data_IF_193366097880
#
_entry.id   IF_193366097880
#
_cell.length_a   1.000
_cell.length_b   1.000
_cell.length_c   1.000
_cell.angle_alpha   90.00
_cell.angle_beta   90.00
_cell.angle_gamma   90.00
#
_symmetry.space_group_name_H-M   'P 1'
#
loop_
_entity.id
_entity.type
_entity.pdbx_description
1 polymer ?
#
# COMPACT_ATOMS: atom_id res chain seq x y z
N UNK A 1 -11.43 6.89 23.10
CA UNK A 1 -9.93 6.77 22.71
C UNK A 1 -9.05 7.54 22.53
N UNK A 2 -8.39 7.51 23.17
CA UNK A 2 -6.77 8.41 23.25
C UNK A 2 -5.43 7.24 22.36
N UNK A 3 -5.07 7.73 20.87
CA UNK A 3 -3.69 7.41 20.57
C UNK A 3 -2.95 8.50 20.70
N UNK A 4 -1.89 8.27 21.63
CA UNK A 4 -0.47 9.03 22.22
C UNK A 4 0.60 8.54 21.11
N UNK A 5 1.05 9.79 20.67
CA UNK A 5 2.05 9.94 19.32
C UNK A 5 3.13 10.26 20.16
N UNK A 6 4.28 9.64 20.45
CA UNK A 6 5.40 10.56 20.71
C UNK A 6 5.87 11.06 20.08
N UNK A 7 7.29 12.28 20.64
CA UNK A 7 8.03 13.24 19.66
C UNK A 7 8.44 12.21 18.51
N UNK A 8 8.69 12.76 17.58
CA UNK A 8 9.73 11.97 16.58
C UNK A 8 10.19 12.98 15.67
N UNK A 9 11.29 13.50 15.60
CA UNK A 9 12.02 14.73 15.06
C UNK A 9 13.42 13.99 14.08
N UNK A 10 13.52 14.65 13.08
CA UNK A 10 14.48 14.26 11.74
C UNK A 10 14.44 13.04 11.11
N UNK A 11 13.30 12.41 11.45
CA UNK A 11 12.93 10.88 10.69
C UNK A 11 11.45 10.64 10.00
N UNK A 12 11.42 9.94 9.13
CA UNK A 12 9.69 10.34 8.78
C UNK A 12 9.22 8.92 9.43
N UNK A 13 8.08 9.18 9.96
CA UNK A 13 7.14 8.81 10.92
C UNK A 13 5.63 9.05 9.91
N UNK A 14 4.50 7.95 10.34
CA UNK A 14 3.13 8.43 10.09
C UNK A 14 2.26 7.19 11.44
N UNK A 15 1.32 8.04 11.71
CA UNK A 15 0.07 7.39 12.48
C UNK A 15 -1.17 7.40 11.86
N UNK A 16 -0.91 6.35 10.22
CA UNK A 16 -2.31 6.53 9.09
C UNK A 16 -3.68 6.14 10.09
N UNK A 17 -4.58 6.58 9.81
CA UNK A 17 -5.78 5.89 10.23
C UNK A 17 -6.67 5.61 9.16
N UNK A 18 -7.48 3.89 8.74
CA UNK A 18 -8.09 4.19 7.57
C UNK A 18 -9.57 3.33 7.70
N UNK A 19 -10.37 3.54 7.51
CA UNK A 19 -11.36 2.69 7.86
C UNK A 19 -11.64 1.12 7.27
N UNK A 20 -13.11 0.60 7.72
CA UNK A 20 -13.07 -0.94 7.41
C UNK A 20 -13.47 -1.01 5.84
N UNK A 21 -13.12 -0.21 4.90
CA UNK A 21 -13.43 0.21 3.81
C UNK A 21 -11.96 0.41 3.28
N UNK A 22 -10.91 0.77 3.97
CA UNK A 22 -9.42 1.32 3.40
C UNK A 22 -9.68 2.08 2.94
N UNK A 23 -10.32 3.34 3.12
CA UNK A 23 -10.24 4.55 2.90
C UNK A 23 -9.06 5.25 3.99
N UNK A 24 -8.79 6.22 3.51
CA UNK A 24 -7.45 7.02 4.49
C UNK A 24 -8.37 8.20 5.00
N UNK A 25 -8.52 8.05 6.78
CA UNK A 25 -9.40 8.89 7.27
C UNK A 25 -8.26 10.28 7.67
N UNK A 26 -7.01 9.75 8.16
CA UNK A 26 -5.67 10.71 8.43
C UNK A 26 -4.40 10.69 8.57
N UNK A 27 -3.53 10.91 8.29
CA UNK A 27 -2.16 10.52 8.20
C UNK A 27 -2.13 11.54 9.90
N UNK A 28 -1.89 11.05 11.03
CA UNK A 28 -1.27 11.65 12.12
C UNK A 28 -0.11 12.04 12.04
N UNK A 29 0.56 13.08 11.63
CA UNK A 29 2.19 14.10 11.51
C UNK A 29 2.19 14.83 11.37
N UNK A 30 3.24 15.83 11.61
CA UNK A 30 3.50 17.05 11.08
C UNK A 30 3.09 17.61 9.83
N UNK A 31 3.19 16.96 9.23
CA UNK A 31 2.67 17.43 7.68
C UNK A 31 0.95 17.65 7.69
N UNK A 32 0.24 17.06 7.93
CA UNK A 32 -1.06 17.39 8.54
C UNK A 32 -2.12 17.99 9.55
N UNK A 33 -1.08 17.72 10.79
CA UNK A 33 -1.28 18.32 12.18
C UNK A 33 0.04 19.02 12.67
N UNK A 34 0.26 20.35 11.67
CA UNK A 34 1.75 21.61 11.88
C UNK A 34 1.71 21.65 13.38
N UNK A 35 0.65 21.86 13.73
CA UNK A 35 0.70 22.55 15.22
C UNK A 35 0.59 21.99 16.39
N UNK A 36 0.26 20.21 16.10
CA UNK A 36 0.39 19.53 17.28
C UNK A 36 0.75 17.99 16.57
N UNK A 37 1.94 18.24 16.01
CA UNK A 37 2.56 16.70 15.25
C UNK A 37 2.40 15.77 16.07
N UNK A 38 2.36 15.37 17.15
CA UNK A 38 2.41 14.69 18.39
C UNK A 38 1.47 15.02 19.68
N UNK A 39 2.00 13.97 21.06
CA UNK A 39 0.98 14.22 21.59
C UNK A 39 -0.23 13.41 21.63
N UNK A 40 -1.73 13.71 22.28
CA UNK A 40 -2.65 13.07 22.66
C UNK A 40 -3.69 13.37 21.14
N UNK A 41 -3.76 12.20 20.87
CA UNK A 41 -5.32 12.32 19.69
C UNK A 41 -6.25 11.91 20.10
N UNK A 42 -7.41 12.48 20.72
CA UNK A 42 -8.56 11.78 20.93
C UNK A 42 -9.48 11.15 19.37
N UNK A 43 -9.72 9.95 19.58
CA UNK A 43 -10.56 9.41 18.18
C UNK A 43 -12.03 9.35 18.82
N UNK A 44 -12.54 9.69 18.26
CA UNK A 44 -14.32 10.80 18.65
C UNK A 44 -15.17 10.12 17.49
N UNK A 45 -16.13 8.97 17.51
CA UNK A 45 -17.35 8.69 16.84
C UNK A 45 -17.62 9.81 16.34
N UNK A 46 -17.48 10.15 14.92
CA UNK A 46 -18.80 10.90 14.02
C UNK A 46 -20.08 11.25 14.52
N UNK A 47 -20.85 12.51 15.38
CA UNK A 47 -21.78 12.62 15.06
C UNK A 47 -22.00 12.54 17.27
N UNK A 48 -20.74 12.40 17.82
CA UNK A 48 -21.08 11.86 19.14
C UNK A 48 -19.84 13.29 19.96
N UNK A 49 -20.45 13.50 21.21
CA UNK A 49 -19.76 14.49 21.91
C UNK A 49 -19.44 13.90 23.13
N UNK A 50 -18.27 12.81 23.37
CA UNK A 50 -17.21 12.51 24.59
C UNK A 50 -16.54 13.82 25.37
N UNK A 51 -16.56 13.48 26.66
CA UNK A 51 -15.41 14.35 27.06
C UNK A 51 -14.28 13.60 26.63
N UNK A 52 -13.03 14.46 26.18
CA UNK A 52 -11.64 14.34 26.17
C UNK A 52 -10.97 14.87 26.65
N UNK A 53 -9.97 14.38 27.09
CA UNK A 53 -8.48 15.35 28.03
C UNK A 53 -8.09 16.59 27.06
N UNK A 54 -7.91 18.01 27.74
CA UNK A 54 -8.14 19.55 27.06
C UNK A 54 -6.75 19.49 26.32
N UNK A 55 -6.04 18.69 26.31
CA UNK A 55 -4.84 18.50 25.96
C UNK A 55 -4.40 17.24 24.58
N UNK A 56 -5.86 17.04 24.33
CA UNK A 56 -6.09 16.28 22.80
C UNK A 56 -6.48 16.68 21.86
N UNK A 57 -5.82 16.70 20.29
CA UNK A 57 -6.21 17.19 19.41
C UNK A 57 -7.89 16.20 19.20
N UNK A 58 -8.94 16.55 18.83
CA UNK A 58 -9.87 16.07 18.39
C UNK A 58 -9.80 15.52 17.00
N UNK A 59 -9.86 13.75 17.02
CA UNK A 59 -9.91 13.23 15.08
C UNK A 59 -11.20 12.66 15.31
N UNK A 60 -11.59 13.28 14.38
CA UNK A 60 -13.34 12.40 13.88
C UNK A 60 -13.40 11.07 13.19
N UNK A 61 -14.08 10.03 13.76
CA UNK A 61 -14.12 8.63 12.96
C UNK A 61 -15.58 8.48 12.34
N UNK A 62 -15.34 7.82 11.19
CA UNK A 62 -16.40 7.19 10.65
C UNK A 62 -17.52 6.17 11.59
N UNK A 63 -16.59 5.48 12.26
CA UNK A 63 -17.44 4.08 12.57
C UNK A 63 -16.58 3.66 14.19
N UNK A 64 -17.01 2.59 14.64
CA UNK A 64 -16.58 2.39 15.81
C UNK A 64 -15.24 1.51 15.86
N UNK A 65 -14.45 1.22 14.73
CA UNK A 65 -13.49 0.31 14.29
C UNK A 65 -13.15 1.70 13.57
N UNK A 66 -11.43 1.41 13.68
CA UNK A 66 -10.56 1.94 12.83
C UNK A 66 -9.19 1.51 12.48
N UNK A 67 -8.20 1.13 11.28
CA UNK A 67 -7.09 0.59 11.44
C UNK A 67 -5.91 1.58 11.48
N UNK A 68 -5.23 1.51 12.48
CA UNK A 68 -3.62 2.03 12.83
C UNK A 68 -2.68 1.53 12.19
N UNK A 69 -2.13 2.57 11.24
CA UNK A 69 -0.59 2.21 10.60
C UNK A 69 0.23 3.12 11.35
N UNK A 70 1.07 2.62 12.70
CA UNK A 70 2.54 2.94 12.40
C UNK A 70 3.48 3.12 12.13
N UNK A 71 4.01 3.83 11.16
CA UNK A 71 5.60 3.55 10.57
C UNK A 71 6.34 4.67 11.50
N UNK A 72 7.76 4.16 10.92
CA UNK A 72 8.84 4.94 12.24
C UNK A 72 9.99 4.34 10.80
N UNK A 73 10.19 5.50 10.32
CA UNK A 73 11.38 5.08 9.22
C UNK A 73 12.88 4.54 9.99
N UNK A 74 13.10 4.05 9.30
CA UNK A 74 15.05 3.07 10.03
C UNK A 74 15.80 3.87 9.96
N UNK A 75 16.06 4.85 9.11
CA UNK A 75 16.79 5.95 8.88
C UNK A 75 18.26 5.31 9.43
N UNK A 76 19.08 3.91 9.12
CA UNK A 76 20.05 3.82 9.50
C UNK A 76 20.39 3.08 11.20
N UNK A 77 19.36 3.63 12.05
CA UNK A 77 18.97 3.52 13.35
C UNK A 77 17.88 2.54 13.57
N UNK A 78 18.13 1.19 13.36
CA UNK A 78 17.05 0.26 13.76
C UNK A 78 16.03 0.18 15.64
N UNK A 79 17.22 0.45 16.14
CA UNK A 79 17.07 0.23 17.43
C UNK A 79 16.60 1.05 17.81
N UNK A 80 16.96 2.50 17.30
CA UNK A 80 16.27 4.07 17.77
C UNK A 80 14.71 3.58 17.10
N UNK A 81 14.75 3.32 16.11
CA UNK A 81 12.65 2.94 15.28
C UNK A 81 12.27 2.52 16.00
N UNK A 82 12.41 1.41 16.42
CA UNK A 82 11.94 0.11 17.11
C UNK A 82 11.40 0.88 18.66
N UNK A 83 12.79 1.54 18.82
CA UNK A 83 12.29 2.50 20.79
C UNK A 83 11.36 3.48 20.55
N UNK A 84 11.23 4.34 19.32
CA UNK A 84 10.01 5.07 18.88
C UNK A 84 8.60 4.50 18.43
N UNK A 85 9.06 3.73 17.72
CA UNK A 85 7.25 2.55 17.51
C UNK A 85 6.97 2.05 18.90
N UNK A 86 7.44 2.03 19.68
CA UNK A 86 6.77 1.62 21.33
C UNK A 86 6.82 2.05 22.30
N UNK A 87 7.22 3.77 21.93
CA UNK A 87 6.46 4.70 22.53
C UNK A 87 4.88 4.93 22.06
N UNK A 88 4.60 5.24 20.85
CA UNK A 88 2.97 5.06 20.57
C UNK A 88 2.73 4.24 21.56
N UNK A 89 0.91 4.80 22.25
CA UNK A 89 -0.09 4.57 23.01
C UNK A 89 -1.43 4.29 22.51
N UNK A 90 -1.71 3.68 23.14
CA UNK A 90 -3.17 3.61 22.73
C UNK A 90 -3.96 3.83 24.32
N UNK A 91 -4.58 4.56 24.94
CA UNK A 91 -4.83 4.71 26.16
C UNK A 91 -6.73 4.61 26.15
N UNK A 92 -7.31 3.81 26.86
CA UNK A 92 -8.61 3.53 26.82
C UNK A 92 -9.03 4.43 27.61
N UNK A 93 -10.67 5.25 27.09
CA UNK A 93 -11.13 5.97 27.90
C UNK A 93 -12.26 4.78 28.64
N UNK A 94 -12.45 5.11 29.63
CA UNK A 94 -13.25 3.64 30.26
C UNK A 94 -12.74 2.57 29.59
N UNK A 95 -14.33 1.74 30.28
CA UNK A 95 -14.08 0.43 30.04
C UNK A 95 -14.40 -0.06 28.03
N UNK A 96 -13.94 -0.40 27.26
CA UNK A 96 -14.28 -0.45 26.45
C UNK A 96 -14.82 -1.92 26.02
N UNK A 97 -16.22 -2.18 25.79
CA UNK A 97 -16.84 -3.10 25.33
C UNK A 97 -16.26 -3.50 23.95
N UNK A 98 -15.67 -5.10 23.53
CA UNK A 98 -15.27 -5.39 22.46
C UNK A 98 -16.34 -6.13 21.45
N UNK A 99 -16.77 -5.53 20.64
CA UNK A 99 -17.75 -6.03 19.31
C UNK A 99 -16.69 -7.34 18.67
N UNK A 100 -17.34 -8.48 18.51
CA UNK A 100 -16.83 -9.58 17.76
C UNK A 100 -16.90 -9.21 16.54
N UNK A 101 -15.43 -9.57 15.97
CA UNK A 101 -15.31 -9.07 14.87
C UNK A 101 -16.15 -10.23 13.37
N UNK A 102 -16.22 -10.13 12.14
CA UNK A 102 -17.22 -10.50 11.55
C UNK A 102 -16.07 -11.71 11.25
N UNK A 103 -16.16 -13.08 11.12
CA UNK A 103 -15.68 -14.28 10.75
C UNK A 103 -15.59 -14.06 9.39
N UNK A 104 -14.83 -14.40 8.53
CA UNK A 104 -14.58 -14.20 7.24
C UNK A 104 -13.03 -15.15 6.67
N UNK A 105 -13.44 -16.48 5.97
CA UNK A 105 -12.35 -17.53 5.39
C UNK A 105 -11.38 -16.83 5.31
N UNK A 106 -10.69 -17.21 5.77
CA UNK A 106 -9.06 -16.98 5.10
C UNK A 106 -8.98 -17.31 3.61
N UNK A 107 -8.21 -16.30 2.78
CA UNK A 107 -7.81 -16.64 1.42
C UNK A 107 -6.47 -16.02 1.18
N UNK A 108 -5.88 -16.19 -0.14
CA UNK A 108 -4.81 -15.86 -0.55
C UNK A 108 -5.20 -14.81 -1.87
N UNK A 109 -4.53 -14.15 -2.52
CA UNK A 109 -4.20 -13.17 -3.82
C UNK A 109 -4.43 -14.61 -5.14
N UNK A 110 -3.40 -15.72 -5.09
CA UNK A 110 -3.51 -16.83 -5.53
C UNK A 110 -5.21 -17.40 -6.21
N UNK A 111 -5.67 -17.88 -4.42
CA UNK A 111 -6.80 -18.36 -4.21
C UNK A 111 -7.74 -17.21 -3.02
N UNK A 112 -8.08 -16.42 -4.27
CA UNK A 112 -9.08 -15.77 -3.73
C UNK A 112 -10.65 -15.93 -2.93
N UNK A 113 -11.36 -15.15 -1.94
CA UNK A 113 -12.44 -15.18 -1.89
C UNK A 113 -13.69 -14.96 -2.81
N UNK A 114 -14.13 -16.44 -3.54
CA UNK A 114 -15.14 -16.01 -4.45
C UNK A 114 -16.70 -15.95 -4.22
N UNK A 115 -17.49 -17.07 -4.53
CA UNK A 115 -18.61 -16.32 -4.50
C UNK A 115 -18.91 -16.77 -2.75
N UNK A 116 -18.36 -17.21 -1.65
CA UNK A 116 -18.39 -16.88 -0.32
C UNK A 116 -18.09 -15.85 0.13
N UNK A 117 -17.93 -14.53 -0.54
CA UNK A 117 -18.01 -13.51 -0.18
C UNK A 117 -19.32 -13.11 0.02
N UNK A 118 -20.51 -13.85 -1.04
CA UNK A 118 -22.12 -13.36 -0.49
C UNK A 118 -22.53 -14.02 0.07
N UNK A 119 -22.08 -15.02 1.03
CA UNK A 119 -22.59 -15.97 1.91
C UNK A 119 -23.08 -15.29 3.14
N UNK A 120 -24.81 -15.60 3.09
CA UNK A 120 -25.19 -14.90 4.26
C UNK A 120 -24.92 -15.58 5.79
N UNK A 121 -24.90 -15.54 7.10
CA UNK A 121 -24.81 -13.81 7.30
C UNK A 121 -23.43 -13.20 7.42
N UNK A 122 -22.46 -13.77 6.82
CA UNK A 122 -21.32 -12.74 6.85
C UNK A 122 -21.55 -11.04 5.60
N UNK A 123 -21.65 -11.48 4.68
CA UNK A 123 -22.38 -10.32 4.08
C UNK A 123 -23.06 -9.28 4.57
N UNK A 124 -24.03 -9.76 5.01
CA UNK A 124 -24.59 -8.37 5.53
C UNK A 124 -24.15 -7.98 6.86
N UNK A 125 -23.17 -8.78 7.97
CA UNK A 125 -22.59 -8.61 8.80
C UNK A 125 -21.43 -7.23 8.19
N UNK A 126 -20.83 -7.95 7.26
CA UNK A 126 -19.64 -6.75 6.21
C UNK A 126 -20.39 -5.61 6.35
N UNK A 127 -21.53 -5.63 5.65
CA UNK A 127 -22.02 -3.93 4.95
C UNK A 127 -22.58 -3.69 6.16
N UNK A 128 -22.70 -4.10 7.13
CA UNK A 128 -23.56 -3.65 7.86
C UNK A 128 -22.72 -2.68 9.24
N UNK A 129 -21.23 -3.25 8.84
CA UNK A 129 -19.97 -2.92 9.90
C UNK A 129 -19.94 -1.27 10.15
N UNK A 130 -19.65 -0.87 8.85
CA UNK A 130 -19.44 0.51 8.86
C UNK A 130 -19.89 1.52 7.75
N UNK A 131 -20.59 2.58 7.69
CA UNK A 131 -20.99 3.51 6.95
C UNK A 131 -19.47 3.28 5.82
N UNK A 132 -19.84 3.79 4.52
CA UNK A 132 -19.19 2.87 3.58
C UNK A 132 -18.96 4.31 2.78
N UNK A 133 -17.82 4.48 2.45
CA UNK A 133 -16.95 5.99 2.47
C UNK A 133 -17.54 5.95 0.88
N UNK A 134 -17.42 5.38 -0.29
CA UNK A 134 -18.33 5.51 -1.50
C UNK A 134 -19.56 6.18 -1.77
N UNK A 135 -19.68 7.59 -1.35
CA UNK A 135 -20.81 8.44 -1.06
C UNK A 135 -21.76 8.37 -1.72
N UNK A 136 -21.06 8.17 -3.04
CA UNK A 136 -22.37 8.35 -4.29
C UNK A 136 -22.85 7.32 -4.69
N UNK A 137 -22.00 6.24 -4.44
CA UNK A 137 -22.69 4.73 -5.78
C UNK A 137 -22.52 3.83 -4.12
N UNK A 138 -22.75 3.73 -2.92
CA UNK A 138 -22.20 2.69 -2.16
C UNK A 138 -23.54 2.15 -2.12
N UNK A 139 -25.09 2.98 -1.75
CA UNK A 139 -26.27 2.25 -1.82
C UNK A 139 -26.53 1.31 -2.80
N UNK A 140 -26.14 1.31 -4.07
CA UNK A 140 -26.33 0.92 -5.24
C UNK A 140 -25.33 -0.33 -5.10
N UNK A 141 -24.51 0.22 -5.21
CA UNK A 141 -23.94 -1.51 -4.75
C UNK A 141 -23.50 -2.69 -3.74
N UNK A 142 -24.55 -1.92 -2.89
CA UNK A 142 -24.74 -2.95 -1.26
C UNK A 142 -26.05 -3.81 -1.87
N UNK A 143 -26.69 -2.85 -2.49
CA UNK A 143 -28.06 -3.71 -3.51
C UNK A 143 -27.92 -4.42 -4.68
N UNK A 144 -26.82 -4.52 -5.09
CA UNK A 144 -26.47 -5.48 -6.36
C UNK A 144 -25.92 -6.65 -5.84
N UNK A 145 -24.82 -6.52 -4.13
CA UNK A 145 -24.23 -7.09 -3.55
C UNK A 145 -25.45 -8.31 -2.97
N UNK A 146 -26.24 -7.82 -2.15
CA UNK A 146 -27.43 -8.56 -1.65
C UNK A 146 -28.33 -8.92 -2.43
N UNK A 147 -28.20 -8.55 -3.40
CA UNK A 147 -29.41 -9.23 -4.66
C UNK A 147 -28.58 -10.32 -4.90
N UNK A 148 -27.31 -10.65 -5.21
CA UNK A 148 -26.39 -11.79 -5.50
C UNK A 148 -26.22 -12.59 -4.39
N UNK A 149 -26.29 -12.20 -2.86
CA UNK A 149 -26.51 -12.92 -1.83
C UNK A 149 -28.07 -13.45 -1.73
N UNK A 150 -28.96 -13.33 -2.50
CA UNK A 150 -30.31 -13.92 -2.06
C UNK A 150 -30.11 -15.04 -3.45
N UNK A 151 -29.78 -14.62 -4.56
CA UNK A 151 -29.82 -15.24 -5.90
C UNK A 151 -28.76 -16.38 -5.72
N UNK A 152 -27.91 -16.63 -4.91
CA UNK A 152 -27.21 -17.79 -4.65
C UNK A 152 -27.78 -18.83 -3.86
N UNK A 153 -28.54 -18.31 -2.88
CA UNK A 153 -29.36 -18.82 -1.52
C UNK A 153 -30.30 -19.64 -2.28
N UNK A 154 -30.50 -19.60 -3.37
CA UNK A 154 -31.71 -20.53 -3.77
C UNK A 154 -31.44 -21.66 -4.40
N UNK A 155 -30.49 -22.00 -4.72
CA UNK A 155 -29.70 -23.03 -4.99
C UNK A 155 -28.09 -23.25 -4.80
N UNK A 156 -27.84 -24.86 -5.09
CA UNK A 156 -26.26 -24.42 -5.50
C UNK A 156 -25.69 -24.66 -7.12
N UNK A 157 -26.80 -24.25 -8.02
CA UNK A 157 -26.49 -24.33 -9.20
C UNK A 157 -26.13 -22.37 -9.52
N UNK A 158 -26.91 -21.92 -8.94
CA UNK A 158 -26.66 -20.30 -8.79
C UNK A 158 -25.72 -20.05 -8.43
N UNK A 159 -25.17 -20.56 -6.97
CA UNK A 159 -23.96 -20.59 -6.46
C UNK A 159 -22.66 -20.54 -7.31
N UNK A 160 -22.57 -21.92 -7.74
CA UNK A 160 -21.94 -22.12 -8.96
C UNK A 160 -21.68 -21.35 -10.07
N UNK A 161 -22.68 -21.11 -10.37
CA UNK A 161 -22.84 -20.15 -11.46
C UNK A 161 -22.45 -18.32 -11.29
N UNK A 162 -22.23 -17.91 -9.89
CA UNK A 162 -22.11 -16.90 -9.98
C UNK A 162 -20.21 -17.02 -9.36
N UNK A 163 -19.93 -18.37 -8.97
CA UNK A 163 -18.35 -18.63 -8.48
C UNK A 163 -17.50 -18.54 -10.01
N UNK A 164 -17.99 -19.35 -11.11
CA UNK A 164 -17.63 -19.11 -12.32
C UNK A 164 -17.81 -17.63 -12.96
N UNK A 165 -18.58 -17.24 -13.20
CA UNK A 165 -18.80 -15.67 -13.35
C UNK A 165 -17.05 -14.98 -12.48
N UNK A 166 -17.00 -14.66 -11.39
CA UNK A 166 -16.39 -14.18 -10.72
C UNK A 166 -14.96 -14.59 -10.64
N UNK A 167 -14.70 -16.07 -11.13
CA UNK A 167 -13.72 -16.61 -11.63
C UNK A 167 -13.17 -16.37 -13.08
N UNK A 168 -13.86 -16.62 -13.88
CA UNK A 168 -13.43 -16.51 -15.36
C UNK A 168 -13.92 -14.56 -15.71
N UNK A 169 -14.89 -14.02 -14.87
CA UNK A 169 -14.91 -12.46 -15.67
C UNK A 169 -14.42 -11.89 -14.76
N UNK A 170 -15.02 -11.60 -13.90
CA UNK A 170 -14.59 -10.53 -13.03
C UNK A 170 -13.22 -10.05 -12.11
N UNK A 171 -12.49 -11.23 -11.51
CA UNK A 171 -11.26 -11.26 -11.36
C UNK A 171 -10.41 -10.92 -12.23
N UNK A 172 -10.50 -11.66 -13.72
CA UNK A 172 -9.87 -11.09 -14.68
C UNK A 172 -9.79 -9.67 -15.13
N UNK A 173 -10.85 -9.62 -14.98
CA UNK A 173 -11.55 -7.63 -15.63
C UNK A 173 -10.29 -7.07 -14.18
N UNK A 174 -10.70 -7.59 -13.14
CA UNK A 174 -9.66 -6.69 -12.19
C UNK A 174 -8.21 -6.18 -12.34
N UNK A 175 -7.71 -7.55 -12.81
CA UNK A 175 -6.00 -8.14 -12.83
C UNK A 175 -5.86 -7.45 -14.42
N UNK A 176 -6.90 -7.22 -15.01
CA UNK A 176 -6.15 -6.22 -16.75
C UNK A 176 -7.10 -4.74 -16.17
N UNK A 177 -7.28 -4.28 -15.51
CA UNK A 177 -7.79 -3.14 -14.92
C UNK A 177 -6.22 -2.95 -14.16
N UNK A 178 -5.73 -3.33 -13.51
CA UNK A 178 -4.68 -2.94 -12.97
C UNK A 178 -3.17 -3.19 -13.74
N UNK A 179 -3.45 -4.03 -14.27
CA UNK A 179 -2.38 -4.12 -15.39
C UNK A 179 -2.47 -2.44 -16.35
N UNK A 180 -3.52 -2.28 -16.88
CA UNK A 180 -3.72 -0.87 -17.38
C UNK A 180 -3.86 0.73 -16.85
N UNK A 181 -3.90 0.18 -15.63
CA UNK A 181 -3.87 1.22 -14.35
C UNK A 181 -2.57 2.51 -14.20
N UNK A 182 -2.41 3.51 -14.49
CA UNK A 182 -1.55 4.70 -13.99
C UNK A 182 -1.35 5.14 -15.44
N UNK A 183 -0.18 6.34 -15.05
CA UNK A 183 0.83 6.39 -15.85
C UNK A 183 1.75 5.38 -15.81
N UNK A 184 1.97 5.03 -17.52
CA UNK A 184 3.14 4.34 -17.79
C UNK A 184 4.10 4.57 -18.25
N UNK A 185 5.10 4.10 -18.19
CA UNK A 185 6.44 4.80 -18.81
C UNK A 185 7.72 3.88 -18.06
N UNK A 186 8.76 3.49 -19.42
CA UNK A 186 9.97 2.92 -19.14
C UNK A 186 9.62 1.28 -18.19
N UNK A 187 8.35 0.84 -18.34
CA UNK A 187 8.49 -0.25 -17.52
C UNK A 187 7.58 -0.39 -16.22
N UNK A 188 7.32 1.30 -16.16
CA UNK A 188 6.54 1.48 -14.73
C UNK A 188 5.26 2.19 -14.93
N UNK A 189 3.64 1.82 -14.00
CA UNK A 189 3.23 2.40 -13.63
C UNK A 189 2.78 3.11 -12.62
N UNK A 190 2.99 4.16 -12.76
CA UNK A 190 2.72 5.23 -11.49
C UNK A 190 0.98 5.55 -11.35
N UNK A 191 1.24 5.69 -9.79
CA UNK A 191 -0.33 6.29 -9.31
C UNK A 191 -0.70 7.81 -9.78
N UNK A 192 0.23 8.35 -9.62
CA UNK A 192 0.80 9.89 -9.53
C UNK A 192 -0.57 10.81 -8.63
N UNK A 193 -0.93 11.99 -8.50
CA UNK A 193 -1.60 11.83 -7.51
C UNK A 193 -2.91 11.71 -7.27
N UNK A 194 -3.26 11.08 -6.37
CA UNK A 194 -4.73 10.62 -5.82
C UNK A 194 -4.94 11.19 -4.43
N UNK A 195 -5.60 11.79 -4.22
CA UNK A 195 -6.17 12.10 -2.38
C UNK A 195 -6.66 10.88 -1.79
N UNK A 196 -8.07 10.37 -2.13
CA UNK A 196 -8.51 9.08 -1.76
C UNK A 196 -8.86 8.66 -2.63
N UNK A 197 -9.57 7.24 -2.09
CA UNK A 197 -10.19 6.57 -3.35
C UNK A 197 -11.30 6.90 -3.77
N UNK A 198 -12.44 7.87 -2.85
CA UNK A 198 -13.76 7.74 -3.13
C UNK A 198 -14.17 6.72 -3.71
N UNK A 199 -15.30 6.86 -5.01
CA UNK A 199 -16.09 6.10 -5.57
C UNK A 199 -15.08 5.55 -6.32
N UNK A 200 -13.66 5.37 -6.97
CA UNK A 200 -13.43 4.64 -7.67
C UNK A 200 -13.50 3.56 -6.93
N UNK A 201 -14.03 2.60 -7.03
CA UNK A 201 -14.08 0.98 -6.49
C UNK A 201 -12.84 0.43 -7.16
N UNK A 202 -12.73 0.87 -8.65
CA UNK A 202 -11.57 -0.25 -9.56
C UNK A 202 -10.23 0.07 -8.94
N UNK A 203 -10.09 1.18 -8.99
CA UNK A 203 -8.82 1.80 -7.99
C UNK A 203 -8.57 1.18 -6.96
N UNK A 204 -9.48 1.61 -5.90
CA UNK A 204 -9.73 0.72 -4.49
C UNK A 204 -9.68 -0.15 -4.37
N UNK A 205 -9.61 -1.35 -5.24
CA UNK A 205 -9.91 -3.09 -5.22
C UNK A 205 -8.52 -3.27 -5.73
N UNK A 206 -8.21 -2.49 -6.77
CA UNK A 206 -6.88 -3.55 -7.40
C UNK A 206 -5.74 -2.85 -6.01
N UNK A 207 -5.55 -1.62 -5.68
CA UNK A 207 -4.72 -1.36 -4.51
C UNK A 207 -4.96 -2.34 -3.50
N UNK A 208 -5.99 -2.54 -2.85
CA UNK A 208 -6.18 -3.83 -2.11
C UNK A 208 -5.46 -5.09 -2.24
N UNK A 209 -5.94 -5.24 -3.60
CA UNK A 209 -5.33 -6.92 -4.06
C UNK A 209 -4.09 -6.76 -4.14
N UNK A 210 -3.46 -5.70 -4.80
CA UNK A 210 -1.47 -5.54 -4.47
C UNK A 210 -1.10 -5.49 -3.39
N UNK A 211 -1.39 -4.56 -2.40
CA UNK A 211 -1.39 -4.59 -1.07
C UNK A 211 -2.08 -3.47 -0.17
N UNK A 212 -2.83 -4.37 1.44
CA UNK A 212 -3.61 -3.43 1.84
C UNK A 212 -3.00 -2.24 2.36
N UNK A 213 -3.75 -1.89 2.80
CA UNK A 213 -4.09 -0.11 3.43
C UNK A 213 -2.84 0.67 2.69
N UNK A 214 -3.09 1.29 1.74
CA UNK A 214 -1.98 2.14 0.86
C UNK A 214 -2.02 3.63 1.37
N UNK A 215 -1.22 4.81 1.45
CA UNK A 215 -1.13 5.82 1.96
C UNK A 215 -2.25 6.86 0.77
N UNK A 216 -2.41 8.10 0.83
CA UNK A 216 -2.47 8.63 -0.03
C UNK A 216 -1.32 9.18 -0.64
N UNK A 217 -1.51 9.69 -1.79
CA UNK A 217 -0.16 10.27 -3.04
C UNK A 217 0.63 11.19 -2.36
N UNK A 218 0.57 12.38 -1.72
CA UNK A 218 0.76 13.20 -0.51
C UNK A 218 1.76 12.73 0.48
N UNK A 219 1.82 11.89 0.88
CA UNK A 219 2.43 10.59 1.82
C UNK A 219 3.47 10.08 1.08
N UNK A 220 2.55 9.00 0.09
CA UNK A 220 3.71 8.10 -0.67
C UNK A 220 3.07 7.52 -2.45
N UNK A 221 3.96 8.54 -3.33
CA UNK A 221 3.98 8.14 -4.95
C UNK A 221 4.38 6.19 -4.65
N UNK A 222 3.37 5.67 -5.65
CA UNK A 222 4.09 4.11 -6.09
C UNK A 222 4.08 4.34 -7.15
N UNK A 223 5.63 3.37 -7.97
CA UNK A 223 6.21 3.17 -9.15
C UNK A 223 5.95 1.66 -9.60
N UNK A 224 4.81 0.87 -9.78
CA UNK A 224 5.13 -0.44 -10.03
C UNK A 224 5.72 -0.76 -11.27
N UNK A 225 6.50 -1.88 -10.83
CA UNK A 225 7.36 -2.42 -12.42
C UNK A 225 7.07 -3.75 -12.54
N UNK A 226 6.13 -4.25 -13.53
CA UNK A 226 5.79 -5.61 -13.94
C UNK A 226 6.36 -5.83 -15.31
N UNK A 227 7.05 -4.64 -16.22
CA UNK A 227 7.36 -5.58 -17.33
C UNK A 227 8.66 -4.60 -17.19
N UNK A 228 9.57 -4.54 -18.52
CA UNK A 228 10.70 -3.65 -18.80
C UNK A 228 9.95 -2.47 -19.43
N UNK A 229 11.12 -1.62 -20.36
CA UNK A 229 11.30 -0.14 -21.05
C UNK A 229 10.64 -1.05 -22.43
N UNK A 230 10.35 -2.69 -22.83
CA UNK A 230 10.07 -2.76 -24.43
C UNK A 230 8.90 -3.48 -24.05
N UNK A 231 8.07 -3.53 -22.53
CA UNK A 231 6.95 -4.01 -22.32
C UNK A 231 6.62 -5.61 -22.15
N UNK A 232 8.16 -6.39 -22.30
CA UNK A 232 8.32 -7.83 -21.82
C UNK A 232 8.01 -7.55 -20.07
N UNK A 233 7.07 -8.55 -19.96
CA UNK A 233 7.35 -9.07 -18.36
C UNK A 233 8.63 -9.82 -17.83
N UNK A 234 8.91 -8.97 -16.80
CA UNK A 234 10.28 -9.27 -15.98
C UNK A 234 10.51 -10.67 -15.23
N UNK A 235 11.51 -11.20 -15.56
CA UNK A 235 12.05 -12.83 -15.14
C UNK A 235 13.09 -12.36 -14.60
N UNK A 236 13.23 -13.44 -13.70
CA UNK A 236 14.87 -13.49 -13.19
C UNK A 236 15.63 -14.52 -14.02
N UNK A 237 15.20 -15.10 -14.95
CA UNK A 237 16.49 -15.72 -16.11
C UNK A 237 17.22 -14.27 -16.83
N UNK A 238 16.59 -13.25 -16.60
CA UNK A 238 17.16 -11.67 -17.13
C UNK A 238 18.06 -10.98 -16.26
N UNK A 239 18.70 -10.05 -16.57
CA UNK A 239 19.79 -9.34 -16.14
C UNK A 239 18.83 -8.21 -16.46
N UNK A 240 18.46 -6.91 -15.59
CA UNK A 240 17.84 -5.66 -15.46
C UNK A 240 18.81 -4.56 -15.05
N UNK A 241 18.65 -3.51 -15.51
CA UNK A 241 19.10 -2.54 -15.03
C UNK A 241 18.11 -0.83 -14.87
N UNK A 242 18.53 -0.54 -13.55
CA UNK A 242 17.67 0.60 -13.36
C UNK A 242 18.96 1.99 -13.29
N UNK A 243 19.02 2.80 -14.50
CA UNK A 243 20.38 3.99 -14.35
C UNK A 243 19.31 5.26 -14.19
N UNK A 244 19.61 5.67 -12.94
CA UNK A 244 19.42 6.90 -12.14
C UNK A 244 20.71 7.79 -12.91
N UNK A 245 20.42 8.90 -13.65
CA UNK A 245 21.39 9.97 -14.00
C UNK A 245 21.33 10.64 -12.49
N UNK A 246 22.34 11.70 -12.69
CA UNK A 246 22.59 12.74 -11.47
C UNK A 246 21.55 13.34 -11.39
N UNK A 247 21.03 13.76 -11.96
CA UNK A 247 19.36 14.76 -12.63
C UNK A 247 18.13 13.64 -11.71
N UNK A 248 18.37 12.51 -12.08
CA UNK A 248 17.29 11.19 -11.27
C UNK A 248 17.45 10.90 -9.95
N UNK A 249 18.22 11.28 -9.46
CA UNK A 249 18.65 10.06 -8.41
C UNK A 249 17.14 10.70 -7.15
N UNK A 250 16.57 9.42 -6.57
CA UNK A 250 15.23 10.09 -6.06
C UNK A 250 15.25 10.73 -4.74
N UNK A 251 16.82 10.91 -4.03
CA UNK A 251 16.69 11.38 -2.72
C UNK A 251 16.54 13.07 -3.17
N UNK A 252 17.25 13.75 -4.75
CA UNK A 252 16.63 14.97 -5.04
C UNK A 252 14.97 15.51 -5.37
N UNK A 253 14.01 14.01 -5.30
CA UNK A 253 12.83 14.39 -5.39
C UNK A 253 11.77 14.29 -4.13
N UNK A 254 12.49 13.58 -3.03
CA UNK A 254 11.36 13.57 -1.72
C UNK A 254 11.93 14.05 -0.80
N UNK A 255 10.99 14.60 -0.23
CA UNK A 255 11.12 15.10 0.95
C UNK A 255 11.46 14.45 2.29
N UNK A 256 11.34 12.96 2.19
CA UNK A 256 11.50 11.83 3.04
C UNK A 256 12.18 10.88 2.70
N UNK A 257 12.00 9.96 2.63
CA UNK A 257 13.03 8.88 1.80
C UNK A 257 12.62 7.83 0.44
N UNK A 258 13.22 7.12 0.04
CA UNK A 258 12.74 6.03 -1.14
C UNK A 258 13.26 4.68 -0.70
N UNK A 259 12.29 3.82 -1.46
CA UNK A 259 12.81 2.11 -1.32
C UNK A 259 12.48 1.71 -2.59
N UNK A 260 12.83 0.52 -3.49
CA UNK A 260 12.84 -0.27 -4.12
C UNK A 260 12.46 -1.84 -3.67
N UNK A 261 11.73 -2.00 -3.38
CA UNK A 261 11.51 -3.48 -3.11
C UNK A 261 10.76 -4.51 -4.09
N UNK A 262 11.90 -5.53 -4.42
CA UNK A 262 11.53 -6.74 -4.99
C UNK A 262 10.37 -7.78 -4.81
N UNK A 263 9.92 -8.11 -5.24
CA UNK A 263 8.45 -9.35 -4.75
C UNK A 263 8.25 -10.45 -5.68
N UNK A 264 7.73 -11.57 -5.40
CA UNK A 264 7.03 -12.27 -5.96
C UNK A 264 5.36 -11.64 -6.49
N UNK A 265 5.52 -12.74 -7.62
CA UNK A 265 4.16 -12.93 -8.05
C UNK A 265 3.44 -13.71 -7.94
N UNK A 266 1.82 -14.29 -7.69
CA UNK A 266 0.93 -13.43 -7.36
C UNK A 266 0.85 -12.67 -6.36
N UNK A 267 1.59 -13.40 -5.39
CA UNK A 267 1.28 -13.08 -3.63
C UNK A 267 2.14 -11.76 -3.14
N UNK A 268 2.95 -11.03 -4.24
CA UNK A 268 3.54 -9.70 -3.37
C UNK A 268 4.20 -9.46 -2.43
N UNK A 269 4.78 -10.91 -2.11
CA UNK A 269 5.65 -10.96 -0.87
C UNK A 269 7.27 -10.68 -1.25
N UNK A 270 8.17 -10.62 -0.22
CA UNK A 270 9.38 -10.55 -0.66
C UNK A 270 10.26 -11.96 -0.65
N UNK A 271 11.01 -12.02 -1.65
CA UNK A 271 11.79 -13.61 -1.78
C UNK A 271 13.32 -13.57 -0.90
N UNK A 272 12.90 -14.46 -0.16
CA UNK A 272 14.40 -15.24 0.44
C UNK A 272 15.20 -15.10 -0.58
N UNK A 273 16.51 -14.59 -0.22
CA UNK A 273 17.78 -14.33 -0.97
C UNK A 273 19.15 -14.18 -0.21
N UNK A 274 19.57 -15.02 -0.84
CA UNK A 274 20.92 -14.97 -0.01
C UNK A 274 21.89 -13.82 0.60
N UNK A 275 21.26 -12.92 0.29
CA UNK A 275 21.61 -11.40 0.73
C UNK A 275 20.94 -10.94 2.46
N UNK A 276 19.83 -11.97 2.00
CA UNK A 276 18.57 -11.55 3.41
C UNK A 276 18.66 -10.30 2.88
N UNK A 277 18.35 -9.23 1.53
CA UNK A 277 18.70 -8.03 1.06
C UNK A 277 16.97 -8.24 0.47
N UNK A 278 15.92 -7.83 0.99
CA UNK A 278 14.35 -7.71 -0.35
C UNK A 278 13.96 -6.10 -0.66
N UNK A 279 15.22 -5.08 -0.48
CA UNK A 279 14.75 -4.02 -0.83
C UNK A 279 16.17 -2.86 -0.51
N UNK A 280 16.60 -2.16 -1.75
CA UNK A 280 17.71 -0.85 -1.61
C UNK A 280 16.85 0.15 -1.74
N UNK A 281 16.91 1.72 -0.65
CA UNK A 281 16.58 2.93 0.03
C UNK A 281 17.90 3.48 -0.23
N UNK A 282 17.44 5.06 0.33
CA UNK A 282 18.33 5.99 0.65
C UNK A 282 19.74 5.96 1.80
N UNK A 283 19.28 4.97 2.58
CA UNK A 283 20.35 4.23 3.73
C UNK A 283 20.94 3.69 2.77
N UNK A 284 20.99 2.87 1.79
CA UNK A 284 21.80 1.81 1.23
C UNK A 284 23.30 2.15 0.79
N UNK A 285 24.17 1.59 1.11
CA UNK A 285 25.85 1.97 0.84
C UNK A 285 26.21 2.12 -0.54
N UNK A 286 25.58 2.32 -1.23
CA UNK A 286 25.50 2.41 -2.83
C UNK A 286 27.42 2.88 -3.73
N UNK A 287 27.53 2.28 -4.78
CA UNK A 287 28.38 2.78 -5.49
C UNK A 287 28.30 3.40 -6.78
N UNK A 288 28.40 4.54 -6.47
CA UNK A 288 28.37 5.59 -7.51
C UNK A 288 28.85 5.77 -8.56
N UNK A 289 29.00 6.10 -9.75
CA UNK A 289 29.50 6.27 -11.26
C UNK A 289 30.50 7.19 -10.97
N UNK A 290 32.01 7.82 -11.68
CA UNK A 290 32.43 8.77 -11.62
C UNK A 290 31.24 10.17 -11.93
N UNK A 291 30.74 9.82 -12.69
CA UNK A 291 29.95 11.37 -13.35
C UNK A 291 28.52 11.04 -11.85
N UNK A 292 28.56 10.88 -11.18
CA UNK A 292 27.27 10.92 -9.76
C UNK A 292 26.29 10.45 -10.02
N UNK A 293 25.94 8.99 -11.04
CA UNK A 293 25.06 8.69 -11.15
C UNK A 293 24.78 7.42 -10.66
N UNK A 294 23.91 6.36 -11.00
CA UNK A 294 23.55 5.35 -9.87
C UNK A 294 23.00 4.21 -11.04
N UNK A 295 23.42 2.77 -10.88
CA UNK A 295 22.77 1.79 -11.71
C UNK A 295 22.14 0.90 -10.72
N UNK A 296 21.73 0.80 -10.31
CA UNK A 296 20.62 -1.00 -9.82
C UNK A 296 20.90 -2.00 -10.63
N UNK A 297 21.10 -2.83 -10.02
CA UNK A 297 20.73 -4.79 -11.00
C UNK A 297 19.75 -5.21 -10.32
N UNK A 298 19.38 -5.93 -10.96
CA UNK A 298 17.90 -7.04 -11.09
C UNK A 298 18.49 -8.50 -11.27
N UNK A 299 18.99 -9.12 -11.01
CA UNK A 299 19.46 -10.38 -11.45
C UNK A 299 19.39 -11.50 -10.29
N UNK A 300 19.23 -12.68 -10.49
CA UNK A 300 19.41 -13.94 -10.11
C UNK A 300 20.69 -14.24 -9.67
N UNK A 301 22.17 -14.02 -9.97
CA UNK A 301 23.11 -13.68 -9.85
C UNK A 301 23.78 -12.54 -9.71
N UNK A 302 24.66 -11.98 -8.85
CA UNK A 302 25.27 -11.06 -9.16
C UNK A 302 26.09 -10.71 -10.35
N UNK A 303 25.63 -9.94 -11.19
CA UNK A 303 26.31 -9.26 -12.68
C UNK A 303 27.88 -8.99 -12.91
N UNK A 304 28.57 -10.02 -13.93
CA UNK A 304 30.29 -9.33 -13.73
C UNK A 304 30.59 -7.82 -13.06
N UNK A 305 31.67 -7.56 -12.62
CA UNK A 305 32.01 -6.07 -12.17
C UNK A 305 30.77 -5.33 -11.97
N UNK A 306 29.56 -5.86 -11.53
CA UNK A 306 28.78 -4.63 -10.72
C UNK A 306 29.46 -4.67 -9.20
N UNK A 307 29.14 -3.67 -8.26
CA UNK A 307 29.17 -3.75 -7.06
C UNK A 307 27.81 -4.79 -6.42
N UNK A 308 28.35 -5.33 -5.28
CA UNK A 308 27.41 -6.02 -4.89
C UNK A 308 26.23 -4.98 -4.00
N UNK A 309 26.79 -4.16 -3.83
CA UNK A 309 25.55 -2.74 -3.02
C UNK A 309 24.68 -2.31 -3.74
N UNK A 310 24.96 -2.55 -5.25
CA UNK A 310 23.65 -2.20 -6.07
C UNK A 310 23.03 -2.86 -6.20
N UNK A 311 22.91 -4.17 -6.31
CA UNK A 311 22.35 -5.54 -6.54
C UNK A 311 21.04 -5.78 -5.85
N UNK A 312 20.05 -6.54 -6.32
CA UNK A 312 19.12 -6.59 -5.36
C UNK A 312 19.02 -8.31 -6.29
N UNK A 313 18.65 -9.34 -5.58
CA UNK A 313 18.22 -10.64 -6.17
C UNK A 313 17.47 -10.62 -6.52
N UNK A 314 17.27 -11.10 -7.95
CA UNK A 314 15.97 -11.46 -8.53
C UNK A 314 15.75 -13.21 -8.37
N UNK A 315 14.53 -13.65 -8.60
CA UNK A 315 13.95 -14.64 -8.30
C UNK A 315 14.76 -16.08 -9.84
N UNK A 316 15.49 -16.84 -9.76
CA UNK A 316 15.53 -17.37 -11.33
C UNK A 316 14.85 -18.22 -11.50
N UNK A 317 14.13 -18.58 -13.47
CA UNK A 317 12.92 -19.03 -14.09
C UNK A 317 11.79 -18.43 -13.61
N UNK A 318 11.34 -17.15 -12.73
CA UNK A 318 10.29 -16.79 -12.08
C UNK A 318 10.30 -15.16 -12.28
N UNK A 319 8.91 -15.04 -12.94
CA UNK A 319 8.43 -13.58 -12.78
C UNK A 319 8.74 -13.14 -11.46
N UNK A 320 9.06 -11.66 -11.74
CA UNK A 320 8.94 -10.92 -10.24
C UNK A 320 8.27 -9.55 -10.41
N UNK A 321 8.38 -8.56 -9.40
CA UNK A 321 7.49 -7.17 -9.73
C UNK A 321 8.32 -6.33 -8.81
N UNK A 322 8.36 -5.56 -9.17
CA UNK A 322 8.83 -4.20 -8.25
C UNK A 322 7.85 -2.75 -7.92
N UNK A 323 8.44 -2.64 -6.76
CA UNK A 323 7.66 -1.14 -6.30
C UNK A 323 8.41 -0.52 -5.71
N UNK A 324 8.43 0.89 -5.77
CA UNK A 324 9.16 1.65 -5.82
C UNK A 324 8.65 2.94 -5.24
N UNK A 325 8.52 3.42 -3.70
CA UNK A 325 8.35 3.92 -2.96
C UNK A 325 8.97 5.61 -2.91
N UNK A 326 8.42 7.06 -3.26
CA UNK A 326 8.72 7.90 -3.29
C UNK A 326 7.63 8.34 -2.20
N UNK A 327 8.30 8.50 -0.65
CA UNK A 327 8.05 8.84 0.77
C UNK A 327 7.64 10.45 0.70
N UNK A 328 6.84 11.36 0.85
CA UNK A 328 6.96 12.73 1.01
C UNK A 328 7.25 13.32 -0.42
N UNK A 329 6.34 12.94 -1.72
CA UNK A 329 7.55 13.36 -2.60
C UNK A 329 7.05 14.95 -3.31
N UNK A 330 8.08 15.60 -3.10
CA UNK A 330 7.91 16.52 -4.20
C UNK A 330 6.69 16.41 -5.22
N UNK A 331 6.75 18.17 -5.84
CA UNK A 331 5.73 18.71 -7.07
C UNK A 331 5.94 17.65 -7.51
N UNK A 332 6.70 17.71 -8.22
CA UNK A 332 6.97 16.76 -9.72
C UNK A 332 6.75 15.25 -9.84
N UNK A 333 6.95 14.84 -8.95
CA UNK A 333 6.62 13.27 -8.86
C UNK A 333 5.12 13.11 -8.60
N UNK A 334 4.44 14.21 -7.65
CA UNK A 334 2.82 14.30 -7.90
C UNK A 334 2.32 14.70 -9.32
N UNK A 335 2.96 15.61 -9.91
CA UNK A 335 2.35 16.13 -11.15
C UNK A 335 2.92 14.81 -12.22
N UNK A 336 3.74 13.96 -11.99
CA UNK A 336 4.26 13.27 -12.23
C UNK A 336 5.58 13.95 -13.99
N UNK A 337 5.70 14.74 -13.93
CA UNK A 337 6.60 15.82 -14.32
C UNK A 337 8.23 15.15 -14.37
N UNK A 338 8.51 14.53 -13.14
CA UNK A 338 9.56 13.38 -12.72
C UNK A 338 9.27 12.41 -12.68
N UNK A 339 9.77 11.26 -13.40
CA UNK A 339 9.52 9.87 -13.64
C UNK A 339 10.81 8.64 -13.69
N UNK A 340 10.51 7.95 -12.63
CA UNK A 340 12.07 6.86 -12.22
C UNK A 340 12.53 6.51 -13.99
N UNK A 341 13.65 6.37 -13.89
CA UNK A 341 14.72 6.01 -14.92
C UNK A 341 13.53 4.73 -15.66
N UNK A 342 13.67 4.19 -17.01
CA UNK A 342 13.32 2.58 -17.61
C UNK A 342 14.10 1.20 -16.74
N UNK A 343 13.28 0.46 -16.32
CA UNK A 343 14.09 -1.14 -16.29
C UNK A 343 14.36 -1.55 -17.80
N UNK A 344 15.17 -1.87 -17.81
CA UNK A 344 16.22 -1.86 -18.69
C UNK A 344 16.85 -3.52 -18.86
N UNK A 345 16.11 -4.45 -19.72
CA UNK A 345 17.16 -5.66 -20.00
C UNK A 345 18.12 -5.12 -20.35
N UNK A 346 19.79 -5.91 -19.97
CA UNK A 346 20.77 -6.14 -20.45
C UNK A 346 20.58 -7.22 -21.19
N UNK A 347 21.54 -6.74 -22.35
CA UNK A 347 21.98 -8.03 -23.25
C UNK A 347 23.29 -8.89 -23.43
#
# INVERSE_FOLDING_TARGET
MILEIPKIEGRYYTAQLCDEWAEVITNLNERNYPKTPYGKFALVLKGTNPKIPEDAVRVEVPSKKVKLLGRVERQGDDEGAVKLQHQFKIIKLGEPTIDPAVEIPTFTNEHPLTVDVFKKPMVEKVIASAPDSMVSIASDMQKKVMTIAEFISKSDGNRETIDEILKQKAFPALLAYGKDYGDKRGGWSSTREYIKFGDNMWFRSIANFGGIWWNSSKEVVYYMGEEDDEGVVINGDNVYMIHFKPEDILDKHVDAYWSLTLMDVPNYRVIPNKLNRFNVNNISKFTYESDGSLKLYLASELPKGTPESNWLPAPKGQPFTLNLRAYVPKTEVLSGEYYVPPIKKMN
#
